data_IF_152586350838
#
_entry.id   IF_152586350838
#
_cell.length_a   1.000
_cell.length_b   1.000
_cell.length_c   1.000
_cell.angle_alpha   90.00
_cell.angle_beta   90.00
_cell.angle_gamma   90.00
#
_symmetry.space_group_name_H-M   'P 1'
#
loop_
_entity.id
_entity.type
_entity.pdbx_description
1 polymer ?
#
# COMPACT_ATOMS: atom_id res chain seq x y z
N UNK A 1 -23.60 1.60 -35.45
CA UNK A 1 -22.49 1.94 -35.06
C UNK A 1 -22.80 0.90 -34.16
N UNK A 2 -21.86 0.38 -33.23
CA UNK A 2 -21.48 -0.55 -32.50
C UNK A 2 -21.82 -0.14 -31.07
N UNK A 3 -23.01 -0.62 -30.37
CA UNK A 3 -23.30 0.11 -28.97
C UNK A 3 -22.30 -1.13 -27.65
N UNK A 4 -20.59 -0.86 -27.17
CA UNK A 4 -19.87 -0.63 -26.36
C UNK A 4 -20.71 -1.03 -25.56
N UNK A 5 -21.26 -2.31 -24.81
CA UNK A 5 -22.13 -1.86 -23.39
C UNK A 5 -20.50 -2.28 -22.48
N UNK A 6 -20.26 -1.74 -21.89
CA UNK A 6 -18.87 -1.48 -20.65
C UNK A 6 -19.44 -2.48 -19.79
N UNK A 7 -19.28 -3.65 -19.97
CA UNK A 7 -19.52 -4.86 -18.53
C UNK A 7 -18.74 -4.19 -17.67
N UNK A 8 -19.88 -3.59 -16.88
CA UNK A 8 -19.49 -2.68 -15.39
C UNK A 8 -18.76 -4.05 -14.79
N UNK A 9 -17.43 -4.40 -14.80
CA UNK A 9 -17.14 -5.64 -13.86
C UNK A 9 -17.51 -5.14 -12.44
N UNK A 10 -18.41 -5.57 -11.87
CA UNK A 10 -18.85 -5.35 -10.30
C UNK A 10 -17.36 -5.45 -9.49
N UNK A 11 -16.32 -4.78 -9.12
CA UNK A 11 -15.42 -4.52 -8.66
C UNK A 11 -15.59 -5.80 -7.60
N UNK A 12 -14.56 -6.88 -7.23
CA UNK A 12 -14.35 -7.62 -6.70
C UNK A 12 -14.16 -7.78 -5.40
N UNK A 13 -15.31 -7.00 -4.06
CA UNK A 13 -15.09 -6.95 -3.06
C UNK A 13 -14.16 -7.43 -2.19
N UNK A 14 -13.63 -8.69 -2.30
CA UNK A 14 -12.94 -9.64 -1.28
C UNK A 14 -11.61 -8.63 -1.59
N UNK A 15 -10.90 -8.13 -2.26
CA UNK A 15 -10.11 -7.43 -2.75
C UNK A 15 -9.57 -6.36 -1.56
N UNK A 16 -10.82 -5.88 -1.05
CA UNK A 16 -10.46 -4.86 0.24
C UNK A 16 -10.53 -5.17 1.48
N UNK A 17 -10.57 -6.61 1.65
CA UNK A 17 -10.63 -7.76 2.83
C UNK A 17 -8.87 -8.13 3.35
N UNK A 18 -8.24 -7.52 2.38
CA UNK A 18 -6.71 -7.98 2.03
C UNK A 18 -6.05 -6.96 2.91
N UNK A 19 -5.83 -6.79 4.22
CA UNK A 19 -5.17 -5.58 4.89
C UNK A 19 -3.53 -5.29 4.02
N UNK A 20 -3.02 -6.27 3.43
CA UNK A 20 -1.48 -5.95 3.45
C UNK A 20 -1.16 -4.71 2.32
N UNK A 21 -2.40 -4.88 1.39
CA UNK A 21 -2.00 -3.51 0.37
C UNK A 21 -2.15 -1.70 1.07
N UNK A 22 -3.04 -1.98 1.95
CA UNK A 22 -3.47 -0.82 2.41
C UNK A 22 -2.52 -0.70 3.64
N UNK A 23 -1.86 -1.56 4.26
CA UNK A 23 -0.57 -1.49 5.11
C UNK A 23 0.60 -0.91 4.33
N UNK A 24 0.88 -1.68 3.49
CA UNK A 24 2.01 -0.99 2.55
C UNK A 24 2.09 0.33 2.30
N UNK A 25 0.33 0.84 1.46
CA UNK A 25 0.30 2.53 1.57
C UNK A 25 0.62 3.04 2.27
N UNK A 26 0.62 2.80 3.67
CA UNK A 26 0.67 3.37 5.15
C UNK A 26 2.13 3.40 5.13
N UNK A 27 2.67 2.83 5.08
CA UNK A 27 4.61 2.20 4.84
C UNK A 27 5.00 3.44 3.97
N UNK A 28 4.64 3.45 2.93
CA UNK A 28 4.80 4.54 1.74
C UNK A 28 4.75 5.87 2.10
N UNK A 29 3.78 6.23 2.83
CA UNK A 29 3.20 7.38 3.58
C UNK A 29 4.19 7.98 4.76
N UNK A 30 4.19 7.14 5.29
CA UNK A 30 5.20 7.47 6.67
C UNK A 30 6.59 7.65 5.87
N UNK A 31 7.24 7.05 4.96
CA UNK A 31 8.42 7.45 4.23
C UNK A 31 8.35 9.06 3.65
N UNK A 32 7.19 9.00 3.14
CA UNK A 32 7.47 10.20 1.90
C UNK A 32 6.99 11.55 3.38
N UNK A 33 6.10 11.31 4.64
CA UNK A 33 6.66 12.01 5.70
C UNK A 33 7.87 12.38 6.47
N UNK A 34 8.87 11.43 6.39
CA UNK A 34 9.82 11.62 7.04
C UNK A 34 10.04 10.68 8.34
N UNK A 35 9.09 9.92 8.59
CA UNK A 35 8.54 9.59 10.41
C UNK A 35 9.96 8.35 10.08
N UNK A 36 10.35 8.41 11.09
CA UNK A 36 11.22 7.03 11.62
C UNK A 36 10.72 5.61 11.74
N UNK A 37 11.39 3.92 11.53
CA UNK A 37 11.00 3.33 10.86
C UNK A 37 10.42 2.74 12.25
N UNK A 38 10.35 2.97 13.97
CA UNK A 38 10.05 2.94 14.97
C UNK A 38 8.59 3.43 15.30
N UNK A 39 7.93 4.34 14.45
CA UNK A 39 6.64 4.80 14.27
C UNK A 39 5.78 3.97 13.68
N UNK A 40 6.30 2.87 13.60
CA UNK A 40 5.32 1.89 12.62
C UNK A 40 4.09 1.15 13.72
N UNK A 41 2.85 1.19 13.66
CA UNK A 41 2.00 1.46 14.28
C UNK A 41 1.59 -0.08 14.75
N UNK A 42 1.48 -1.11 13.93
CA UNK A 42 1.67 -2.47 13.30
C UNK A 42 2.69 -3.37 14.20
N UNK A 43 2.18 -4.13 15.10
CA UNK A 43 3.05 -5.04 16.41
C UNK A 43 2.75 -6.59 15.69
N UNK A 44 1.78 -7.20 14.64
CA UNK A 44 1.58 -8.23 13.82
C UNK A 44 3.15 -8.35 12.72
N UNK A 45 3.89 -9.73 12.87
CA UNK A 45 4.99 -9.80 11.96
C UNK A 45 4.20 -9.42 10.71
N UNK A 46 3.30 -9.97 10.27
CA UNK A 46 2.98 -9.94 8.29
C UNK A 46 2.86 -8.84 8.21
N UNK A 47 1.91 -7.53 8.76
CA UNK A 47 1.48 -6.12 8.74
C UNK A 47 2.79 -5.31 9.04
N UNK A 48 3.29 -5.86 9.98
CA UNK A 48 5.06 -5.09 9.93
C UNK A 48 5.68 -5.04 8.76
N UNK A 49 5.60 -6.33 8.22
CA UNK A 49 6.64 -6.78 6.88
C UNK A 49 6.09 -6.07 5.60
N UNK A 50 4.80 -5.95 5.74
CA UNK A 50 3.87 -5.08 4.54
C UNK A 50 4.13 -4.03 4.51
N UNK A 51 3.64 -2.97 5.63
CA UNK A 51 4.23 -1.56 6.03
C UNK A 51 6.05 -1.39 6.23
N UNK A 52 6.90 -2.01 6.20
CA UNK A 52 8.60 -2.08 5.74
C UNK A 52 8.59 -2.13 4.22
N UNK A 53 8.12 -3.17 3.46
CA UNK A 53 7.83 -3.01 2.34
C UNK A 53 7.70 -2.05 1.26
N UNK A 54 6.50 -0.89 1.80
CA UNK A 54 6.15 0.22 0.88
C UNK A 54 7.17 1.21 1.40
N UNK A 55 7.32 1.66 3.18
CA UNK A 55 8.14 1.99 3.80
C UNK A 55 9.79 2.37 2.98
N UNK A 56 10.56 0.93 2.89
CA UNK A 56 11.73 1.29 1.83
C UNK A 56 11.12 1.25 1.17
N UNK A 57 10.26 1.29 -0.25
CA UNK A 57 10.19 1.46 -1.51
C UNK A 57 10.31 3.13 -2.01
N UNK A 58 9.82 3.27 -0.98
CA UNK A 58 9.53 4.91 -0.53
C UNK A 58 11.16 5.90 -0.78
N UNK A 59 11.52 5.01 0.41
CA UNK A 59 12.90 5.38 1.05
C UNK A 59 13.79 5.61 -0.21
N UNK A 60 14.03 4.60 -0.99
CA UNK A 60 14.51 4.18 -2.35
C UNK A 60 14.44 5.15 -3.57
N UNK A 61 13.29 5.57 -3.66
CA UNK A 61 13.18 6.40 -4.00
C UNK A 61 12.94 8.13 -4.22
N UNK A 62 13.48 8.15 -2.75
CA UNK A 62 13.71 9.64 -1.77
C UNK A 62 15.10 9.54 -2.65
N UNK A 63 15.48 8.70 -2.11
CA UNK A 63 17.11 8.61 -2.07
C UNK A 63 17.93 8.61 -3.40
N UNK A 64 16.96 8.02 -4.60
CA UNK A 64 17.44 8.12 -5.97
C UNK A 64 16.96 9.21 -6.41
N UNK A 65 16.60 10.71 -6.22
CA UNK A 65 16.24 11.89 -6.54
C UNK A 65 17.60 12.69 -6.26
#
# INVERSE_FOLDING_TARGET
MQHVVAQERKADRRQFNNPHPAVEAAGVEAAEKGLPVYACPYKHPAMLASWLKGYNRAQQLILSL
#
